data_IF_313225389539
#
_entry.id   IF_313225389539
#
_cell.length_a   1.000
_cell.length_b   1.000
_cell.length_c   1.000
_cell.angle_alpha   90.00
_cell.angle_beta   90.00
_cell.angle_gamma   90.00
#
_symmetry.space_group_name_H-M   'P 1'
#
loop_
_entity.id
_entity.type
_entity.pdbx_description
1 polymer ?
#
# COMPACT_ATOMS: atom_id res chain seq x y z
N UNK A 1 -21.88 11.05 -14.93
CA UNK A 1 -21.04 11.12 -15.26
C UNK A 1 -19.92 10.04 -14.61
N UNK A 2 -19.43 8.85 -15.28
CA UNK A 2 -18.12 8.13 -14.18
C UNK A 2 -16.60 8.15 -15.42
N UNK A 3 -16.66 9.74 -14.92
CA UNK A 3 -15.24 10.22 -15.76
C UNK A 3 -14.34 10.15 -14.41
N UNK A 4 -13.20 9.76 -14.58
CA UNK A 4 -12.10 9.60 -13.20
C UNK A 4 -11.08 10.27 -13.76
N UNK A 5 -10.20 10.71 -12.58
CA UNK A 5 -8.77 11.20 -12.92
C UNK A 5 -7.68 10.25 -12.01
N UNK A 6 -6.99 9.44 -12.75
CA UNK A 6 -5.56 9.49 -11.71
C UNK A 6 -4.09 10.22 -11.84
N UNK A 7 -3.69 10.97 -10.92
CA UNK A 7 -2.71 11.65 -10.82
C UNK A 7 -1.27 11.17 -10.27
N UNK A 8 -0.16 11.23 -11.35
CA UNK A 8 0.99 10.94 -11.23
C UNK A 8 2.19 11.98 -10.86
N UNK A 9 2.51 12.55 -9.56
CA UNK A 9 3.50 13.77 -10.15
C UNK A 9 4.65 13.22 -10.11
N UNK A 10 5.89 13.46 -10.87
CA UNK A 10 7.35 13.70 -11.10
C UNK A 10 7.87 14.85 -10.56
N UNK A 11 8.96 14.37 -9.51
CA UNK A 11 9.24 15.24 -8.23
C UNK A 11 10.12 16.04 -9.13
N UNK A 12 11.24 15.51 -9.81
CA UNK A 12 12.10 16.19 -10.76
C UNK A 12 12.27 17.47 -11.26
N UNK A 13 10.76 17.73 -11.71
CA UNK A 13 10.80 18.63 -12.49
C UNK A 13 9.65 19.73 -12.14
N UNK A 14 8.98 19.61 -11.25
CA UNK A 14 7.55 20.24 -10.72
C UNK A 14 6.74 19.13 -11.64
N UNK A 15 6.51 18.59 -12.58
CA UNK A 15 5.51 18.20 -13.82
C UNK A 15 4.82 17.19 -12.97
N UNK A 16 3.26 17.40 -13.05
CA UNK A 16 2.24 16.36 -12.71
C UNK A 16 1.59 15.81 -13.83
N UNK A 17 2.01 14.48 -14.26
CA UNK A 17 1.03 14.07 -15.10
C UNK A 17 -0.14 13.42 -14.54
N UNK A 18 -1.52 13.71 -15.25
CA UNK A 18 -2.87 13.63 -14.85
C UNK A 18 -3.16 12.78 -16.07
N UNK A 19 -3.82 11.50 -15.44
CA UNK A 19 -4.63 10.49 -16.44
C UNK A 19 -6.38 10.75 -16.31
N UNK A 20 -7.18 11.13 -16.98
CA UNK A 20 -7.95 11.38 -17.34
C UNK A 20 -8.99 10.19 -18.07
N UNK A 21 -9.81 9.48 -17.43
CA UNK A 21 -10.64 8.59 -18.04
C UNK A 21 -11.77 9.51 -18.30
N UNK A 22 -12.27 9.90 -19.55
CA UNK A 22 -13.43 10.40 -19.68
C UNK A 22 -14.06 8.98 -20.39
N UNK A 23 -15.71 9.19 -20.89
CA UNK A 23 -16.66 8.74 -21.83
C UNK A 23 -16.96 9.60 -22.66
N UNK A 24 -16.91 9.64 -24.23
CA UNK A 24 -17.22 10.55 -24.97
C UNK A 24 -18.05 9.75 -25.98
N UNK A 25 -19.39 10.68 -25.36
CA UNK A 25 -20.48 9.88 -26.67
C UNK A 25 -20.64 11.05 -27.74
N UNK A 26 -20.31 12.08 -27.76
CA UNK A 26 -20.61 13.10 -29.27
C UNK A 26 -18.30 13.13 -29.69
N UNK A 27 -18.07 12.93 -30.88
CA UNK A 27 -16.70 13.12 -30.82
C UNK A 27 -16.65 14.91 -31.56
N UNK A 28 -15.46 14.95 -30.92
CA UNK A 28 -15.51 16.31 -31.14
C UNK A 28 -14.33 17.31 -30.35
N UNK A 29 -13.99 18.18 -31.27
CA UNK A 29 -13.02 19.32 -30.25
C UNK A 29 -13.38 19.52 -29.23
N UNK A 30 -12.63 19.04 -28.22
CA UNK A 30 -12.61 19.51 -26.72
C UNK A 30 -11.78 19.98 -26.12
N UNK A 31 -11.49 21.26 -25.37
CA UNK A 31 -10.50 21.34 -24.18
C UNK A 31 -11.00 20.87 -22.72
N UNK A 32 -9.36 20.05 -22.66
CA UNK A 32 -9.42 19.64 -20.88
C UNK A 32 -8.60 20.94 -20.54
N UNK A 33 -9.37 21.55 -19.42
CA UNK A 33 -8.89 22.40 -18.31
C UNK A 33 -8.46 21.45 -17.19
N UNK A 34 -7.41 21.80 -16.69
CA UNK A 34 -6.95 21.81 -15.71
C UNK A 34 -6.60 22.90 -14.19
N UNK A 35 -6.81 22.74 -13.05
CA UNK A 35 -6.96 23.77 -12.44
C UNK A 35 -6.38 23.11 -10.97
N UNK A 36 -5.24 23.33 -10.35
CA UNK A 36 -4.86 23.01 -9.32
C UNK A 36 -4.73 23.68 -7.81
N UNK A 37 -5.31 23.43 -6.71
CA UNK A 37 -5.34 24.49 -5.54
C UNK A 37 -4.52 23.72 -4.46
N UNK A 38 -3.88 24.47 -3.55
CA UNK A 38 -3.62 24.04 -2.44
C UNK A 38 -4.66 23.40 -1.47
N UNK A 39 -5.68 24.65 -1.85
CA UNK A 39 -7.12 24.01 -0.70
C UNK A 39 -7.96 25.15 -1.30
N UNK A 40 -9.23 24.41 -1.86
CA UNK A 40 -9.88 24.67 -2.75
C UNK A 40 -11.14 25.49 -1.45
N UNK A 41 -11.21 27.31 -2.02
CA UNK A 41 -12.41 28.17 -0.90
C UNK A 41 -12.89 28.59 -1.98
N UNK A 42 -13.76 29.29 -1.90
CA UNK A 42 -14.78 30.02 -2.53
C UNK A 42 -14.06 31.01 -3.93
N UNK A 43 -13.04 31.31 -3.26
CA UNK A 43 -12.31 32.46 -4.12
C UNK A 43 -10.84 32.44 -4.45
N UNK A 44 -10.32 31.19 -4.07
CA UNK A 44 -8.85 30.85 -4.24
C UNK A 44 -8.67 31.03 -5.64
N UNK A 45 -7.70 31.38 -6.20
CA UNK A 45 -6.84 31.62 -7.56
C UNK A 45 -6.37 29.94 -7.47
N UNK A 46 -6.28 29.49 -8.25
CA UNK A 46 -5.17 27.95 -8.69
C UNK A 46 -3.97 28.57 -8.89
N UNK A 47 -3.15 27.82 -7.92
CA UNK A 47 -1.41 27.11 -8.14
C UNK A 47 -1.14 27.50 -9.33
N UNK A 48 -1.73 26.19 -10.39
CA UNK A 48 -1.49 25.93 -11.73
C UNK A 48 -2.35 25.87 -12.37
N UNK A 49 -3.02 26.26 -13.74
CA UNK A 49 -3.80 25.93 -14.58
C UNK A 49 -3.24 25.64 -16.24
N UNK A 50 -3.55 25.19 -16.86
CA UNK A 50 -3.73 25.02 -17.95
C UNK A 50 -4.58 24.05 -18.75
N UNK A 51 -4.28 24.69 -20.08
CA UNK A 51 -5.67 24.09 -21.22
C UNK A 51 -4.86 23.17 -22.09
N UNK A 52 -5.68 21.91 -22.96
CA UNK A 52 -5.30 21.10 -23.55
C UNK A 52 -6.53 20.89 -24.39
N UNK A 53 -6.09 21.55 -25.76
CA UNK A 53 -7.11 21.21 -27.08
C UNK A 53 -7.16 19.99 -27.55
N UNK A 54 -7.64 18.53 -27.68
CA UNK A 54 -7.60 17.66 -28.42
C UNK A 54 -9.02 17.45 -29.28
N UNK A 55 -8.95 16.80 -30.30
CA UNK A 55 -9.83 16.17 -31.06
C UNK A 55 -9.88 14.54 -30.23
N UNK A 56 -11.63 14.50 -29.72
CA UNK A 56 -11.75 13.18 -29.27
C UNK A 56 -12.53 11.83 -30.13
N UNK A 57 -12.82 11.27 -29.92
CA UNK A 57 -13.69 10.10 -30.80
C UNK A 57 -14.54 9.39 -29.68
N UNK A 58 -15.63 8.97 -30.32
CA UNK A 58 -16.75 8.28 -29.60
C UNK A 58 -16.21 7.11 -29.10
N UNK A 59 -16.24 6.85 -28.18
CA UNK A 59 -15.77 5.95 -26.86
C UNK A 59 -14.42 6.09 -26.50
N UNK A 60 -13.31 6.58 -27.16
CA UNK A 60 -12.51 7.13 -26.58
C UNK A 60 -12.05 7.21 -25.20
N UNK A 61 -11.23 6.31 -24.56
CA UNK A 61 -11.04 6.32 -22.93
C UNK A 61 -9.49 7.16 -23.00
N UNK A 62 -9.34 7.20 -21.79
CA UNK A 62 -7.86 8.02 -21.43
C UNK A 62 -7.25 9.16 -21.88
N UNK A 63 -6.85 9.68 -21.41
CA UNK A 63 -6.24 11.14 -21.77
C UNK A 63 -5.13 11.19 -21.04
N UNK A 64 -3.89 11.82 -21.56
CA UNK A 64 -2.61 11.96 -20.24
C UNK A 64 -2.46 13.16 -21.12
N UNK A 65 -2.22 14.08 -19.52
CA UNK A 65 -2.09 15.20 -20.18
C UNK A 65 -0.77 15.76 -19.17
N UNK A 66 0.21 16.45 -19.22
CA UNK A 66 0.93 16.97 -18.10
C UNK A 66 1.12 18.45 -18.15
N UNK A 67 1.13 18.84 -17.22
CA UNK A 67 0.92 20.19 -16.14
C UNK A 67 2.24 20.45 -15.31
N UNK A 68 2.77 21.78 -15.45
CA UNK A 68 3.94 22.07 -14.45
C UNK A 68 3.69 22.78 -13.42
N UNK A 69 3.15 22.32 -12.08
CA UNK A 69 2.80 22.80 -10.73
C UNK A 69 3.84 23.46 -9.90
N UNK A 70 4.29 24.79 -9.98
CA UNK A 70 5.34 25.22 -9.43
C UNK A 70 5.14 25.27 -8.16
N UNK A 71 6.24 24.94 -6.92
CA UNK A 71 6.62 25.47 -5.41
C UNK A 71 5.47 23.89 -4.94
N UNK A 72 5.08 22.81 -5.73
CA UNK A 72 4.70 21.57 -5.11
C UNK A 72 5.60 21.28 -3.79
N UNK A 73 4.88 20.93 -2.72
CA UNK A 73 5.28 20.43 -1.36
C UNK A 73 4.81 18.84 -1.83
N UNK A 74 6.01 18.19 -1.51
CA UNK A 74 5.87 16.41 -1.36
C UNK A 74 5.00 16.07 0.06
N UNK A 75 4.15 15.63 -0.34
CA UNK A 75 3.29 14.58 0.74
C UNK A 75 4.34 13.37 1.06
N UNK A 76 3.96 13.55 2.55
CA UNK A 76 4.81 12.45 3.58
C UNK A 76 3.86 12.33 4.75
N UNK A 77 4.20 11.01 5.80
CA UNK A 77 3.24 11.05 6.65
C UNK A 77 3.52 12.38 7.90
N UNK A 78 4.99 12.77 7.57
CA UNK A 78 5.30 14.39 8.60
C UNK A 78 4.52 15.24 7.48
N UNK A 79 4.42 15.65 6.98
CA UNK A 79 4.20 16.53 5.31
C UNK A 79 3.36 16.27 5.07
N UNK A 80 1.81 15.87 5.37
CA UNK A 80 0.51 15.16 4.55
C UNK A 80 0.03 16.34 3.67
N UNK A 81 0.85 17.16 2.47
CA UNK A 81 0.12 18.10 1.25
C UNK A 81 -0.40 17.35 0.68
N UNK A 82 -1.27 17.93 0.43
CA UNK A 82 -3.05 17.58 -0.48
C UNK A 82 -3.44 18.36 -1.25
N UNK A 83 -3.68 18.09 -2.43
CA UNK A 83 -4.22 19.05 -3.23
C UNK A 83 -5.43 19.06 -3.85
N UNK A 84 -6.06 19.97 -4.45
CA UNK A 84 -7.33 19.73 -4.90
C UNK A 84 -7.39 20.42 -6.81
N UNK A 85 -7.13 18.78 -7.26
CA UNK A 85 -7.93 19.19 -8.76
C UNK A 85 -8.80 19.57 -9.18
N UNK A 86 -9.14 20.35 -10.42
CA UNK A 86 -10.56 20.35 -10.64
C UNK A 86 -10.20 20.21 -12.62
N UNK A 87 -10.77 19.13 -13.03
CA UNK A 87 -10.51 18.97 -14.15
C UNK A 87 -12.12 18.96 -14.87
N UNK A 88 -11.73 19.83 -15.98
CA UNK A 88 -12.91 21.11 -16.90
C UNK A 88 -12.91 20.17 -18.28
N UNK A 89 -13.91 19.26 -18.85
CA UNK A 89 -13.94 19.08 -20.29
C UNK A 89 -15.29 20.34 -20.69
N UNK A 90 -14.51 21.00 -21.72
CA UNK A 90 -15.01 22.13 -22.22
C UNK A 90 -15.87 21.43 -23.73
N UNK A 91 -16.91 21.15 -24.49
CA UNK A 91 -17.08 21.76 -25.47
C UNK A 91 -16.81 22.83 -26.79
N UNK A 92 -17.21 22.41 -28.28
CA UNK A 92 -17.22 23.56 -28.97
C UNK A 92 -17.84 24.89 -28.64
N UNK A 93 -19.09 24.38 -28.13
CA UNK A 93 -20.46 25.22 -27.68
C UNK A 93 -20.47 25.98 -26.07
N UNK A 94 -18.87 25.45 -26.00
CA UNK A 94 -18.30 26.14 -24.45
C UNK A 94 -19.13 25.32 -22.91
N UNK A 95 -20.41 24.22 -23.52
CA UNK A 95 -20.51 23.88 -22.00
C UNK A 95 -19.39 22.77 -21.71
N UNK A 96 -19.15 22.80 -20.56
CA UNK A 96 -18.50 22.73 -19.20
C UNK A 96 -18.97 21.27 -18.10
N UNK A 97 -18.30 19.98 -18.54
CA UNK A 97 -18.61 19.20 -17.61
C UNK A 97 -17.45 19.19 -16.66
N UNK A 98 -17.59 19.31 -15.92
CA UNK A 98 -16.61 19.24 -14.37
C UNK A 98 -16.47 17.77 -13.36
N UNK A 99 -15.40 17.33 -13.06
CA UNK A 99 -15.08 16.48 -11.72
C UNK A 99 -13.78 17.18 -10.73
N UNK A 100 -13.97 17.20 -9.84
CA UNK A 100 -13.27 17.34 -8.66
C UNK A 100 -12.65 16.19 -7.59
N UNK A 101 -11.14 16.46 -7.90
CA UNK A 101 -10.34 14.83 -7.05
C UNK A 101 -9.50 15.21 -5.67
N UNK A 102 -8.72 15.10 -5.41
CA UNK A 102 -7.53 15.07 -4.39
C UNK A 102 -7.00 14.67 -4.50
N UNK A 103 -5.57 14.94 -4.29
CA UNK A 103 -4.16 14.03 -5.05
C UNK A 103 -2.82 14.36 -4.11
N UNK A 104 -2.34 14.02 -3.61
CA UNK A 104 -0.29 14.48 -3.41
C UNK A 104 0.71 14.04 -4.06
N UNK A 105 1.38 14.17 -4.00
CA UNK A 105 2.50 14.38 -4.66
C UNK A 105 3.65 13.45 -3.87
N UNK A 106 3.76 12.48 -4.23
CA UNK A 106 5.28 11.42 -3.66
C UNK A 106 5.77 10.82 -4.71
N UNK A 107 7.29 10.37 -4.10
CA UNK A 107 7.86 9.10 -4.89
C UNK A 107 7.68 8.10 -4.28
N UNK A 108 7.88 7.08 -4.49
CA UNK A 108 8.06 5.67 -3.84
C UNK A 108 8.95 4.83 -4.55
N UNK A 109 10.18 4.22 -4.22
CA UNK A 109 10.45 3.09 -4.98
C UNK A 109 11.67 1.87 -4.18
N UNK A 110 11.63 0.81 -4.63
CA UNK A 110 12.55 0.07 -3.64
C UNK A 110 13.84 -0.45 -4.43
N UNK A 111 14.95 0.34 -3.72
CA UNK A 111 15.95 -0.34 -4.71
C UNK A 111 16.91 -0.75 -3.73
N UNK A 112 17.38 -1.36 -3.89
CA UNK A 112 18.42 -2.20 -3.48
C UNK A 112 17.78 -3.47 -2.30
N UNK A 113 18.36 -2.91 -0.57
CA UNK A 113 17.60 -2.91 0.60
C UNK A 113 16.73 -2.61 1.64
N UNK A 114 16.46 -1.45 0.49
CA UNK A 114 16.14 -0.13 1.19
C UNK A 114 14.49 0.33 0.29
N UNK A 115 13.41 1.19 0.94
CA UNK A 115 12.77 1.46 0.52
C UNK A 115 13.09 2.77 0.40
N UNK A 116 12.51 3.72 -0.61
CA UNK A 116 12.80 5.33 -0.31
C UNK A 116 11.38 6.16 -0.41
N UNK A 117 11.13 7.13 0.17
CA UNK A 117 10.32 7.86 0.23
C UNK A 117 10.69 9.00 -0.50
N UNK A 118 10.41 9.91 -1.62
CA UNK A 118 10.94 11.34 -1.65
C UNK A 118 12.20 11.37 -1.80
N UNK A 119 12.94 10.26 -2.12
CA UNK A 119 14.03 9.94 -2.78
C UNK A 119 15.10 9.92 -1.06
N UNK A 120 14.44 9.92 -0.24
CA UNK A 120 15.05 9.29 1.23
C UNK A 120 14.87 8.19 1.70
N UNK A 121 15.80 7.40 2.41
CA UNK A 121 15.65 5.91 2.88
C UNK A 121 14.54 5.92 3.91
N UNK A 122 13.32 5.41 3.84
CA UNK A 122 12.17 5.48 5.05
C UNK A 122 12.29 3.75 5.54
N UNK A 123 12.50 3.44 6.62
CA UNK A 123 12.45 2.21 7.62
C UNK A 123 10.58 2.23 8.08
N UNK A 124 9.71 1.25 7.14
CA UNK A 124 8.16 1.08 7.59
C UNK A 124 8.30 0.53 8.36
N UNK A 125 7.52 1.43 9.60
CA UNK A 125 7.29 0.97 10.91
C UNK A 125 5.68 0.88 10.83
N UNK A 126 4.94 -0.40 10.34
CA UNK A 126 4.08 -0.92 10.58
C UNK A 126 3.16 -1.53 11.33
N UNK A 127 1.73 -1.21 11.10
CA UNK A 127 0.58 -2.41 11.96
C UNK A 127 -0.50 -2.67 10.86
N UNK A 128 -0.95 -3.89 11.23
CA UNK A 128 -1.99 -4.47 10.63
C UNK A 128 -3.68 -4.24 11.23
N UNK A 129 -4.45 -3.78 10.29
CA UNK A 129 -5.55 -3.03 10.81
C UNK A 129 -6.47 -4.23 9.40
N UNK A 130 -7.61 -4.25 10.73
CA UNK A 130 -8.75 -4.82 9.80
C UNK A 130 -9.80 -4.20 10.81
N UNK A 131 -10.55 -3.40 10.18
CA UNK A 131 -11.99 -2.60 10.52
C UNK A 131 -12.90 -3.33 10.98
N UNK A 132 -13.10 -4.69 10.19
CA UNK A 132 -14.36 -5.08 10.29
C UNK A 132 -15.61 -4.21 10.36
N UNK A 133 -16.68 -4.48 11.34
CA UNK A 133 -17.86 -3.74 11.51
C UNK A 133 -18.20 -2.38 12.36
N UNK A 134 -16.30 -2.06 12.29
CA UNK A 134 -15.89 -0.57 12.86
C UNK A 134 -16.99 0.88 12.29
N UNK A 135 -17.43 1.61 12.91
CA UNK A 135 -17.79 2.79 12.50
C UNK A 135 -16.48 3.63 12.48
N UNK A 136 -16.84 4.50 11.00
CA UNK A 136 -16.09 5.68 10.89
C UNK A 136 -14.99 6.39 12.16
N UNK A 137 -16.00 6.65 13.05
CA UNK A 137 -15.86 7.49 14.24
C UNK A 137 -14.83 6.68 15.17
N UNK A 138 -15.12 5.20 15.06
CA UNK A 138 -14.22 4.12 15.66
C UNK A 138 -12.43 3.94 14.45
N UNK A 139 -13.05 3.83 13.24
CA UNK A 139 -11.84 4.30 12.09
C UNK A 139 -10.93 5.10 12.56
N UNK A 140 -11.74 6.55 12.52
CA UNK A 140 -11.09 7.28 12.73
C UNK A 140 -9.92 7.52 14.31
N UNK A 141 -10.67 7.01 15.47
CA UNK A 141 -9.64 6.49 16.37
C UNK A 141 -8.39 5.87 16.52
N UNK A 142 -8.85 4.85 15.58
CA UNK A 142 -7.74 3.21 15.35
C UNK A 142 -6.81 4.31 14.73
N UNK A 143 -7.04 4.98 13.94
CA UNK A 143 -5.91 5.73 12.78
C UNK A 143 -5.24 6.50 13.62
N UNK A 144 -5.95 7.53 14.13
CA UNK A 144 -5.12 8.38 15.30
C UNK A 144 -4.40 7.82 16.37
N UNK A 145 -5.12 6.22 17.07
CA UNK A 145 -4.14 5.73 18.02
C UNK A 145 -2.96 4.51 17.33
N UNK A 146 -2.83 4.63 15.79
CA UNK A 146 -2.01 4.06 15.22
C UNK A 146 -0.75 4.65 15.09
N UNK A 147 -1.30 6.33 14.65
CA UNK A 147 -0.10 7.15 14.31
C UNK A 147 0.83 7.00 16.01
N UNK A 148 -0.11 7.35 17.39
CA UNK A 148 0.20 7.15 18.29
C UNK A 148 1.37 6.40 18.56
N UNK A 149 0.85 5.16 18.20
CA UNK A 149 1.84 3.61 18.54
C UNK A 149 3.42 4.22 18.06
N UNK A 150 3.48 4.74 17.15
CA UNK A 150 4.66 5.28 16.27
C UNK A 150 4.73 4.84 14.57
N UNK A 151 3.88 4.50 14.12
CA UNK A 151 3.59 3.56 12.97
C UNK A 151 3.16 4.92 11.90
N UNK A 152 3.97 4.44 10.79
CA UNK A 152 4.18 5.05 9.79
C UNK A 152 3.39 4.08 8.06
N UNK A 153 3.02 3.13 8.50
CA UNK A 153 2.44 2.29 7.84
C UNK A 153 1.39 1.83 8.47
N UNK A 154 -0.11 1.51 7.91
CA UNK A 154 -0.54 0.75 8.15
C UNK A 154 -1.16 -0.60 7.15
N UNK A 155 -1.34 -1.36 7.07
CA UNK A 155 -1.68 -3.06 6.28
C UNK A 155 -3.56 -2.89 6.46
N UNK A 156 -3.98 -2.79 5.45
CA UNK A 156 -5.10 -2.87 5.40
C UNK A 156 -5.52 -4.22 4.74
N UNK A 157 -5.61 -4.95 6.00
CA UNK A 157 -5.71 -6.58 5.80
C UNK A 157 -7.04 -7.28 5.03
N UNK A 158 -6.89 -7.61 3.77
CA UNK A 158 -8.05 -8.64 3.00
C UNK A 158 -9.44 -7.72 3.53
N UNK A 159 -9.38 -6.31 3.10
CA UNK A 159 -10.95 -5.34 3.21
C UNK A 159 -11.15 -4.98 2.44
N UNK A 160 -12.60 -4.95 2.49
CA UNK A 160 -13.36 -3.94 1.21
C UNK A 160 -12.83 -2.59 1.06
N UNK A 161 -13.10 -1.77 -0.35
CA UNK A 161 -12.69 -0.37 0.09
C UNK A 161 -13.79 0.12 0.53
N UNK A 162 -13.38 0.67 1.90
CA UNK A 162 -13.92 1.59 2.66
C UNK A 162 -13.42 3.27 2.52
N UNK A 163 -13.48 4.08 1.10
CA UNK A 163 -13.09 5.47 1.17
C UNK A 163 -13.00 6.44 2.70
N UNK A 164 -13.43 6.26 3.46
CA UNK A 164 -13.23 7.29 4.29
C UNK A 164 -11.64 6.83 5.02
N UNK A 165 -11.13 5.82 5.09
CA UNK A 165 -9.85 5.00 5.45
C UNK A 165 -8.84 5.49 4.39
N UNK A 166 -9.13 5.80 3.16
CA UNK A 166 -8.25 6.62 2.46
C UNK A 166 -7.78 7.84 2.81
N UNK A 167 -8.92 8.42 2.84
CA UNK A 167 -9.30 10.26 2.93
C UNK A 167 -8.45 10.55 4.32
N UNK A 168 -8.68 9.58 5.22
CA UNK A 168 -7.83 9.72 6.07
C UNK A 168 -6.66 9.79 6.47
N UNK A 169 -6.04 8.88 5.91
CA UNK A 169 -4.46 8.27 5.99
C UNK A 169 -3.82 9.18 4.97
N UNK A 170 -4.49 10.02 4.56
CA UNK A 170 -4.01 11.18 3.48
C UNK A 170 -3.68 12.34 3.87
N UNK A 171 -5.21 12.56 4.78
CA UNK A 171 -4.96 13.88 5.56
C UNK A 171 -4.01 14.29 7.34
N UNK A 172 -4.19 12.64 7.38
CA UNK A 172 -3.50 12.66 8.63
C UNK A 172 -2.04 12.41 8.87
N UNK A 173 -1.22 11.84 7.17
CA UNK A 173 -0.06 11.39 7.07
C UNK A 173 0.02 10.13 7.39
N UNK A 174 -0.46 8.87 6.98
CA UNK A 174 -0.03 7.71 7.08
C UNK A 174 -0.48 7.00 5.92
N UNK A 175 0.88 6.23 6.08
CA UNK A 175 1.18 5.05 4.44
C UNK A 175 0.36 3.97 4.67
N UNK A 176 -0.17 3.37 3.66
CA UNK A 176 -1.01 2.34 3.31
C UNK A 176 -0.68 1.70 2.29
N UNK A 177 -0.48 0.29 3.20
CA UNK A 177 -0.64 -1.37 2.43
C UNK A 177 -1.62 -1.15 1.74
N UNK A 178 -2.34 -1.92 1.16
CA UNK A 178 -3.01 -2.30 0.68
C UNK A 178 -3.31 -4.20 -0.03
N UNK A 179 -4.38 -4.85 -0.31
CA UNK A 179 -4.72 -5.72 -0.37
C UNK A 179 -5.46 -6.11 -1.33
N UNK A 180 -5.64 -6.98 -2.45
CA UNK A 180 -6.76 -7.29 -3.71
C UNK A 180 -6.60 -8.88 -2.66
N UNK A 181 -8.74 -8.79 -1.94
CA UNK A 181 -9.05 -9.78 -1.76
C UNK A 181 -8.84 -10.81 -2.31
N UNK A 182 -8.42 -11.91 -1.72
CA UNK A 182 -7.79 -13.38 -1.90
C UNK A 182 -9.23 -14.11 -2.10
N UNK A 183 -9.11 -15.00 -3.50
CA UNK A 183 -10.38 -15.69 -3.25
C UNK A 183 -9.81 -17.31 -2.82
N UNK A 184 -10.92 -17.69 -2.39
CA UNK A 184 -10.09 -19.14 -1.44
C UNK A 184 -9.79 -20.59 -2.41
N UNK A 185 -9.94 -20.40 -3.94
CA UNK A 185 -9.82 -21.57 -4.77
C UNK A 185 -8.63 -20.97 -5.68
N UNK A 186 -7.70 -21.72 -6.05
CA UNK A 186 -7.40 -21.80 -7.15
C UNK A 186 -7.96 -22.01 -8.22
N UNK A 187 -8.07 -21.31 -8.90
CA UNK A 187 -8.81 -21.74 -10.54
C UNK A 187 -9.11 -20.51 -11.54
N UNK A 188 -9.89 -20.80 -12.73
CA UNK A 188 -9.50 -19.58 -13.72
C UNK A 188 -10.65 -18.95 -13.67
N UNK A 189 -11.73 -18.51 -12.56
CA UNK A 189 -12.56 -17.89 -12.30
C UNK A 189 -12.69 -17.03 -11.30
N UNK A 190 -11.58 -17.43 -9.95
CA UNK A 190 -10.82 -17.17 -9.27
C UNK A 190 -9.93 -16.25 -9.70
N UNK A 191 -9.41 -15.94 -10.45
CA UNK A 191 -8.15 -15.65 -10.89
C UNK A 191 -8.63 -14.70 -12.32
N UNK A 192 -9.86 -14.53 -12.80
CA UNK A 192 -10.68 -13.63 -13.66
C UNK A 192 -11.56 -12.43 -12.70
N UNK A 193 -11.94 -13.10 -11.28
CA UNK A 193 -12.78 -12.00 -10.43
C UNK A 193 -11.28 -11.06 -9.71
N UNK A 194 -10.43 -11.82 -9.28
CA UNK A 194 -9.42 -11.40 -8.66
C UNK A 194 -8.98 -10.15 -9.45
N UNK A 195 -8.48 -10.30 -10.97
CA UNK A 195 -8.16 -8.92 -11.80
C UNK A 195 -9.22 -8.53 -11.75
N UNK A 196 -10.61 -8.59 -11.68
CA UNK A 196 -11.58 -7.57 -12.15
C UNK A 196 -11.74 -6.61 -10.41
N UNK A 197 -11.81 -7.24 -9.42
CA UNK A 197 -11.07 -6.26 -8.46
C UNK A 197 -10.24 -5.52 -8.12
N UNK A 198 -9.30 -6.19 -8.50
CA UNK A 198 -8.04 -4.95 -8.51
C UNK A 198 -7.79 -3.88 -9.47
N UNK A 199 -8.65 -4.05 -10.71
CA UNK A 199 -9.27 -2.91 -11.89
C UNK A 199 -10.04 -2.01 -10.99
N UNK A 200 -10.82 -2.62 -10.10
CA UNK A 200 -12.41 -1.84 -9.51
C UNK A 200 -11.23 -0.80 -8.33
N UNK A 201 -10.94 -1.30 -7.44
CA UNK A 201 -10.09 -0.71 -6.90
C UNK A 201 -8.82 -0.20 -7.09
N UNK A 202 -8.15 -0.51 -8.04
CA UNK A 202 -7.44 0.81 -8.63
C UNK A 202 -8.26 1.99 -9.13
N UNK A 203 -9.36 2.05 -9.53
CA UNK A 203 -10.31 2.97 -10.05
C UNK A 203 -11.05 3.61 -9.27
N UNK A 204 -10.84 3.16 -7.87
CA UNK A 204 -11.87 3.77 -6.44
C UNK A 204 -10.29 4.21 -5.05
N UNK A 205 -8.76 3.85 -5.80
CA UNK A 205 -8.26 4.23 -4.47
C UNK A 205 -6.85 4.84 -5.45
N UNK A 206 -6.83 4.46 -6.69
CA UNK A 206 -5.17 4.95 -6.94
C UNK A 206 -4.80 6.47 -7.11
N UNK A 207 -5.22 7.60 -6.44
CA UNK A 207 -5.18 9.20 -6.81
C UNK A 207 -4.69 9.08 -5.27
N UNK A 208 -5.15 8.24 -4.12
CA UNK A 208 -4.59 8.53 -2.42
C UNK A 208 -2.82 8.82 -2.47
N UNK A 209 -2.42 9.62 -2.15
CA UNK A 209 -0.81 9.61 -2.15
C UNK A 209 -0.68 8.57 -0.85
N UNK A 210 -1.48 8.38 0.44
CA UNK A 210 -1.41 7.19 1.26
C UNK A 210 -0.92 6.24 0.53
N UNK A 211 -1.73 5.49 -0.46
CA UNK A 211 -1.38 3.97 -0.64
C UNK A 211 -0.01 3.91 -1.60
N UNK A 212 0.61 3.57 -1.01
CA UNK A 212 1.95 2.92 -1.43
C UNK A 212 2.63 1.84 -1.68
N UNK A 213 1.96 0.53 -1.10
CA UNK A 213 2.26 -0.93 -1.50
C UNK A 213 0.70 -1.28 -1.97
N UNK A 214 0.96 -2.27 -3.19
CA UNK A 214 -0.20 -3.31 -3.12
C UNK A 214 0.17 -5.03 -2.72
N UNK A 215 -0.33 -5.51 -2.39
CA UNK A 215 -0.14 -7.07 -1.79
C UNK A 215 -1.37 -7.82 -3.46
N UNK A 216 -1.17 -8.16 -3.89
CA UNK A 216 -1.75 -9.08 -5.03
C UNK A 216 -2.45 -10.42 -3.95
N UNK A 217 -1.56 -11.33 -3.65
CA UNK A 217 -2.11 -12.21 -2.81
C UNK A 217 -1.27 -12.32 -1.26
N UNK A 218 -2.55 -12.90 -0.66
CA UNK A 218 -1.60 -13.23 0.93
C UNK A 218 -1.67 -14.85 1.09
N UNK A 219 -0.52 -15.40 1.68
CA UNK A 219 -0.61 -16.55 2.44
C UNK A 219 -0.59 -17.82 1.12
N UNK A 220 -0.68 -17.70 -0.23
CA UNK A 220 -1.35 -18.27 -0.89
C UNK A 220 -2.56 -18.71 -0.94
N UNK A 221 -2.83 -17.78 -0.58
CA UNK A 221 -4.95 -17.60 -0.71
C UNK A 221 -5.28 -17.48 -1.99
N UNK A 222 -6.06 -19.05 -2.42
CA UNK A 222 -6.53 -18.71 -3.79
C UNK A 222 -5.10 -18.87 -5.10
N UNK A 223 -4.15 -19.22 -4.45
CA UNK A 223 -3.16 -19.84 -5.40
C UNK A 223 -2.61 -20.74 -4.42
N UNK A 224 -3.18 -21.42 -3.71
CA UNK A 224 -2.43 -22.33 -2.74
C UNK A 224 -1.16 -23.84 -3.81
N UNK A 225 -1.82 -23.77 -5.06
CA UNK A 225 -0.84 -24.58 -6.18
C UNK A 225 0.26 -23.48 -6.82
N UNK A 226 0.61 -22.56 -6.14
CA UNK A 226 1.71 -21.56 -6.87
C UNK A 226 3.30 -22.51 -6.90
N UNK A 227 3.46 -23.20 -6.39
CA UNK A 227 4.68 -24.07 -6.27
C UNK A 227 4.14 -24.92 -7.43
N UNK A 228 4.02 -25.25 -7.63
CA UNK A 228 3.48 -26.48 -8.84
C UNK A 228 2.79 -25.93 -10.33
N UNK A 229 1.71 -25.14 -10.04
CA UNK A 229 1.11 -24.73 -10.81
C UNK A 229 1.78 -23.55 -12.13
N UNK A 230 2.28 -23.80 -13.30
CA UNK A 230 2.42 -23.08 -13.98
C UNK A 230 2.01 -21.83 -14.72
N UNK A 231 0.52 -22.13 -14.78
CA UNK A 231 -0.91 -21.26 -15.13
C UNK A 231 -1.21 -19.85 -13.66
N UNK A 232 -0.92 -20.67 -12.92
CA UNK A 232 -0.74 -19.74 -11.51
C UNK A 232 0.44 -18.67 -11.41
N UNK A 233 1.37 -19.15 -11.39
CA UNK A 233 2.69 -17.83 -11.71
C UNK A 233 2.75 -17.07 -12.70
N UNK A 234 2.07 -17.58 -13.79
CA UNK A 234 1.76 -16.65 -15.22
C UNK A 234 1.18 -15.56 -14.98
N UNK A 235 -0.22 -15.78 -14.22
CA UNK A 235 -1.14 -14.86 -13.95
C UNK A 235 -0.27 -13.76 -12.86
N UNK A 236 -0.04 -14.47 -12.25
CA UNK A 236 0.65 -13.78 -10.71
C UNK A 236 2.01 -12.38 -11.30
N UNK A 237 2.67 -12.87 -12.25
CA UNK A 237 3.70 -12.41 -13.28
C UNK A 237 2.84 -11.30 -13.94
N UNK A 238 2.01 -11.59 -14.90
CA UNK A 238 1.03 -10.63 -15.97
C UNK A 238 0.89 -9.72 -14.53
N UNK A 239 -0.11 -9.75 -13.59
CA UNK A 239 -0.40 -8.67 -13.05
C UNK A 239 0.70 -7.73 -12.24
N UNK A 240 1.60 -8.50 -11.73
CA UNK A 240 2.87 -7.26 -11.19
C UNK A 240 3.40 -6.86 -12.28
N UNK A 241 3.51 -7.43 -13.22
CA UNK A 241 4.04 -6.85 -14.76
C UNK A 241 3.04 -5.34 -15.22
N UNK A 242 1.98 -6.04 -15.02
CA UNK A 242 0.46 -4.90 -15.28
C UNK A 242 0.96 -3.95 -14.38
N UNK A 243 0.77 -4.14 -13.09
CA UNK A 243 1.19 -2.68 -11.89
C UNK A 243 2.07 -1.93 -12.20
N UNK A 244 3.41 -3.09 -12.54
CA UNK A 244 4.78 -1.98 -12.96
C UNK A 244 4.39 -1.20 -14.36
N UNK A 245 4.00 -1.52 -14.95
CA UNK A 245 3.76 -0.53 -16.12
C UNK A 245 2.86 0.66 -15.98
N UNK A 246 1.90 0.17 -15.40
CA UNK A 246 0.72 0.84 -15.89
C UNK A 246 0.18 2.01 -14.69
N UNK A 247 0.71 1.17 -13.20
CA UNK A 247 0.62 2.19 -12.11
C UNK A 247 2.01 1.97 -11.25
N UNK A 248 3.41 2.70 -12.06
CA UNK A 248 4.50 2.36 -11.31
C UNK A 248 4.62 3.53 -9.91
N UNK A 249 3.44 4.27 -10.01
CA UNK A 249 3.62 4.67 -8.38
C UNK A 249 3.19 4.01 -6.89
N UNK A 250 3.42 2.77 -6.83
CA UNK A 250 3.12 1.51 -6.20
C UNK A 250 4.28 0.80 -6.29
N UNK A 251 4.63 -0.09 -4.96
CA UNK A 251 4.81 -0.72 -4.62
C UNK A 251 4.51 -2.29 -4.84
N UNK A 252 4.77 -3.07 -5.09
CA UNK A 252 3.79 -4.11 -5.80
C UNK A 252 4.56 -5.75 -4.67
N UNK A 253 3.85 -6.46 -4.22
CA UNK A 253 3.99 -7.29 -3.19
C UNK A 253 3.25 -8.13 -4.28
N UNK A 254 3.56 -9.57 -4.57
CA UNK A 254 2.57 -10.08 -5.38
C UNK A 254 2.11 -11.39 -4.32
N UNK A 255 2.60 -11.90 -3.37
CA UNK A 255 2.27 -12.81 -2.32
C UNK A 255 2.57 -12.82 -1.47
N UNK A 256 1.98 -12.02 -0.66
CA UNK A 256 2.61 -11.38 1.27
C UNK A 256 2.77 -12.50 1.96
N UNK A 257 4.16 -12.69 2.27
CA UNK A 257 4.27 -13.83 3.41
C UNK A 257 4.74 -15.25 3.15
N UNK A 258 4.35 -15.27 2.29
CA UNK A 258 4.70 -16.96 2.11
C UNK A 258 5.48 -17.30 0.66
N UNK A 259 5.15 -17.61 -0.48
CA UNK A 259 5.67 -18.22 -1.34
C UNK A 259 5.69 -17.20 -2.72
N UNK A 260 6.92 -16.17 -2.68
CA UNK A 260 7.34 -15.63 -3.83
C UNK A 260 7.26 -16.40 -4.82
N UNK A 261 6.68 -15.72 -6.42
CA UNK A 261 7.64 -16.14 -7.33
C UNK A 261 8.95 -15.06 -7.96
N UNK A 262 9.54 -16.11 -8.32
CA UNK A 262 10.54 -16.04 -9.18
C UNK A 262 10.74 -16.12 -10.79
N UNK A 263 11.35 -15.79 -11.59
CA UNK A 263 10.77 -15.94 -12.55
C UNK A 263 12.59 -15.02 -13.15
N UNK A 264 13.59 -15.95 -14.03
CA UNK A 264 14.86 -15.64 -14.74
C UNK A 264 16.08 -15.37 -13.66
N UNK A 265 15.49 -15.62 -12.30
CA UNK A 265 15.81 -15.06 -11.29
C UNK A 265 15.73 -13.77 -10.44
N UNK A 266 14.87 -13.22 -10.97
CA UNK A 266 14.21 -12.10 -10.23
C UNK A 266 12.90 -12.28 -9.95
N UNK A 267 13.07 -11.50 -8.57
CA UNK A 267 11.29 -11.51 -8.07
C UNK A 267 10.59 -10.63 -8.67
N UNK A 268 9.49 -11.22 -8.75
CA UNK A 268 8.18 -10.94 -9.30
C UNK A 268 7.33 -9.71 -8.34
N UNK A 269 8.48 -9.10 -7.59
CA UNK A 269 7.45 -8.39 -6.19
C UNK A 269 8.73 -7.19 -6.40
N UNK A 270 8.20 -6.21 -5.63
CA UNK A 270 9.21 -4.91 -5.27
C UNK A 270 9.73 -5.27 -4.29
N UNK A 271 9.34 -5.90 -3.41
CA UNK A 271 9.73 -6.83 -1.84
C UNK A 271 9.40 -8.05 -1.32
N UNK A 272 10.37 -8.23 -0.79
CA UNK A 272 10.29 -9.80 -0.37
C UNK A 272 9.96 -9.34 1.06
N UNK A 273 8.96 -10.19 1.34
CA UNK A 273 8.50 -10.40 2.59
C UNK A 273 7.93 -11.39 3.26
N UNK A 274 7.68 -11.73 4.86
CA UNK A 274 7.56 -12.93 5.31
C UNK A 274 6.98 -12.84 6.93
N UNK A 275 6.14 -14.00 6.71
CA UNK A 275 5.33 -14.00 8.40
C UNK A 275 6.07 -14.67 9.01
N UNK A 276 6.57 -14.17 10.43
CA UNK A 276 6.89 -14.48 11.62
C UNK A 276 6.39 -14.51 12.65
N UNK A 277 6.11 -15.40 12.95
CA UNK A 277 5.42 -16.23 14.70
C UNK A 277 6.04 -16.80 15.35
N UNK A 278 7.68 -16.17 15.50
CA UNK A 278 8.55 -16.95 16.51
C UNK A 278 8.38 -16.63 18.18
N UNK A 279 7.57 -16.72 19.14
CA UNK A 279 7.07 -16.76 20.31
C UNK A 279 8.54 -16.40 21.80
N UNK A 280 10.04 -17.13 21.11
CA UNK A 280 10.82 -16.84 21.76
C UNK A 280 11.79 -16.37 20.93
N UNK A 281 12.90 -15.37 21.52
CA UNK A 281 14.01 -14.28 20.97
C UNK A 281 14.77 -15.07 20.31
N UNK A 282 15.16 -15.96 20.96
CA UNK A 282 16.50 -16.49 20.33
C UNK A 282 16.24 -17.54 19.07
N UNK A 283 14.85 -17.80 18.94
CA UNK A 283 14.47 -18.35 17.34
C UNK A 283 13.90 -17.25 16.46
N UNK A 284 13.55 -16.15 17.05
CA UNK A 284 13.25 -15.15 16.45
C UNK A 284 14.28 -14.50 15.95
N UNK A 285 15.79 -14.67 16.15
CA UNK A 285 16.62 -13.35 15.83
C UNK A 285 17.36 -14.70 14.61
N UNK A 286 17.25 -16.08 15.12
CA UNK A 286 17.65 -17.24 13.95
C UNK A 286 16.52 -17.03 12.63
N UNK A 287 15.78 -16.74 12.54
CA UNK A 287 14.77 -16.66 11.30
C UNK A 287 15.23 -15.58 10.99
N UNK A 288 15.79 -14.31 11.41
CA UNK A 288 15.76 -13.19 10.79
C UNK A 288 17.34 -13.13 10.31
N UNK A 289 18.20 -13.55 10.68
CA UNK A 289 19.57 -14.24 10.26
C UNK A 289 19.44 -15.04 9.15
N UNK A 290 18.61 -16.07 8.87
CA UNK A 290 18.66 -17.11 7.63
C UNK A 290 18.02 -16.58 6.86
N UNK A 291 16.52 -15.23 7.15
CA UNK A 291 16.05 -14.55 6.05
C UNK A 291 17.25 -13.60 5.30
N UNK A 292 17.65 -13.15 6.19
CA UNK A 292 19.03 -12.02 5.71
C UNK A 292 20.05 -12.57 4.77
N UNK A 293 20.18 -14.21 5.13
CA UNK A 293 21.47 -14.85 4.55
C UNK A 293 21.02 -15.28 3.08
N UNK A 294 19.72 -15.40 2.69
CA UNK A 294 18.88 -16.07 1.85
C UNK A 294 18.13 -17.30 1.74
N UNK A 295 18.19 -17.66 3.04
CA UNK A 295 17.86 -19.37 3.37
C UNK A 295 16.25 -18.84 3.36
N UNK A 296 15.96 -19.30 2.53
CA UNK A 296 14.14 -19.84 1.51
C UNK A 296 13.37 -20.65 2.07
N UNK A 297 14.48 -21.66 2.84
CA UNK A 297 13.41 -22.54 3.36
C UNK A 297 13.23 -22.92 4.20
N UNK A 298 12.22 -23.34 5.08
CA UNK A 298 12.16 -23.34 6.76
C UNK A 298 12.38 -22.06 7.34
N UNK A 299 12.05 -21.25 6.94
CA UNK A 299 12.04 -19.61 7.76
C UNK A 299 10.43 -18.71 7.63
N UNK A 300 9.81 -19.28 6.95
CA UNK A 300 8.37 -19.34 6.86
C UNK A 300 7.67 -20.65 6.98
N UNK A 301 6.18 -20.38 6.85
CA UNK A 301 5.47 -21.80 6.51
C UNK A 301 5.78 -23.09 5.14
N UNK A 302 6.25 -21.97 4.41
CA UNK A 302 6.99 -22.84 2.44
C UNK A 302 8.13 -22.12 2.43
N UNK A 303 8.56 -23.02 1.20
CA UNK A 303 9.61 -22.47 1.29
C UNK A 303 9.16 -20.89 0.31
N UNK A 304 10.10 -19.71 0.81
CA UNK A 304 9.98 -18.62 0.67
C UNK A 304 9.92 -17.72 -0.95
N UNK A 305 10.39 -18.58 -1.94
CA UNK A 305 10.23 -18.22 -2.99
C UNK A 305 9.90 -19.85 -4.04
N UNK A 306 9.65 -19.60 -4.92
CA UNK A 306 8.99 -20.50 -5.83
C UNK A 306 9.24 -19.83 -7.02
N UNK A 307 9.21 -20.94 -8.11
CA UNK A 307 9.42 -20.54 -10.13
C UNK A 307 10.66 -21.30 -10.72
N UNK A 308 11.84 -20.01 -10.58
CA UNK A 308 13.18 -20.96 -10.86
C UNK A 308 13.66 -20.60 -9.94
N UNK A 309 14.81 -21.41 -10.10
CA UNK A 309 16.28 -21.81 -8.63
C UNK A 309 17.04 -20.65 -8.70
N UNK A 310 16.78 -19.30 -9.47
CA UNK A 310 17.74 -18.49 -9.67
C UNK A 310 17.95 -17.33 -8.76
N UNK A 311 16.70 -17.29 -7.87
CA UNK A 311 16.72 -15.63 -7.18
C UNK A 311 17.93 -15.51 -6.60
N UNK A 312 18.03 -14.12 -6.61
CA UNK A 312 19.10 -13.87 -5.74
C UNK A 312 19.52 -13.14 -4.67
N UNK A 313 19.24 -13.36 -3.56
CA UNK A 313 19.34 -12.56 -2.21
C UNK A 313 19.67 -11.01 -2.64
N UNK A 314 18.85 -9.89 -1.91
CA UNK A 314 19.06 -8.59 -2.00
C UNK A 314 18.92 -7.89 -2.77
N UNK A 315 18.19 -8.77 -4.35
CA UNK A 315 17.77 -7.20 -5.66
C UNK A 315 16.59 -6.59 -4.91
N UNK A 316 15.49 -6.97 -3.93
CA UNK A 316 14.71 -6.24 -3.43
C UNK A 316 14.80 -6.12 -1.76
N UNK A 317 14.22 -5.10 -1.64
CA UNK A 317 14.36 -4.73 0.11
C UNK A 317 13.18 -6.28 0.70
N UNK A 318 13.56 -6.48 1.84
CA UNK A 318 13.04 -7.41 2.89
C UNK A 318 12.45 -6.97 4.17
N UNK A 319 10.91 -6.92 4.22
CA UNK A 319 9.84 -6.77 5.06
C UNK A 319 9.66 -7.89 6.13
N UNK A 320 9.63 -7.98 7.09
CA UNK A 320 8.92 -8.48 7.96
C UNK A 320 7.11 -8.47 8.01
N UNK A 321 6.49 -8.91 7.06
CA UNK A 321 5.20 -8.10 6.83
C UNK A 321 4.07 -8.75 7.92
N UNK A 322 4.40 -9.55 8.77
CA UNK A 322 3.39 -9.97 10.13
C UNK A 322 4.32 -10.48 10.87
N UNK A 323 4.32 -9.92 12.19
CA UNK A 323 4.79 -10.62 13.36
C UNK A 323 3.91 -10.05 14.62
N UNK A 324 3.90 -10.72 15.96
CA UNK A 324 2.91 -10.79 17.43
C UNK A 324 1.71 -11.04 17.20
N UNK A 325 2.04 -12.10 16.35
CA UNK A 325 0.09 -12.46 16.01
C UNK A 325 0.16 -13.63 17.48
N UNK A 326 0.99 -13.74 18.54
CA UNK A 326 0.61 -15.03 19.27
C UNK A 326 -0.58 -15.63 20.11
N UNK A 327 -1.82 -14.50 19.91
CA UNK A 327 -3.19 -15.07 20.47
C UNK A 327 -3.76 -16.19 20.38
N UNK A 328 -3.63 -17.14 20.28
CA UNK A 328 -3.96 -18.15 20.57
C UNK A 328 -3.50 -19.11 21.73
N UNK A 329 -4.51 -19.94 21.99
CA UNK A 329 -3.85 -20.41 23.20
C UNK A 329 -3.03 -21.70 23.60
N UNK A 330 -2.56 -22.14 22.25
CA UNK A 330 -1.16 -22.61 21.65
C UNK A 330 -0.04 -21.94 21.41
N UNK A 331 0.05 -20.96 21.04
CA UNK A 331 0.75 -20.10 20.06
C UNK A 331 2.02 -19.31 21.11
N UNK A 332 1.60 -19.39 22.71
CA UNK A 332 2.30 -18.66 23.94
C UNK A 332 1.78 -17.49 23.73
N UNK A 333 2.92 -16.69 24.47
CA UNK A 333 3.16 -14.92 23.90
C UNK A 333 2.97 -14.25 25.53
N UNK A 334 2.44 -12.83 25.38
CA UNK A 334 2.69 -11.57 26.51
C UNK A 334 1.45 -11.95 27.19
N UNK A 335 1.41 -11.86 28.37
CA UNK A 335 0.28 -12.35 28.99
C UNK A 335 -0.54 -10.40 29.86
N UNK A 336 0.41 -9.55 29.61
CA UNK A 336 -0.08 -8.32 30.33
C UNK A 336 0.28 -7.45 29.14
N UNK A 337 0.12 -6.03 29.61
CA UNK A 337 0.38 -5.02 28.58
C UNK A 337 1.72 -4.88 28.27
N UNK A 338 2.48 -4.85 29.75
CA UNK A 338 3.57 -4.73 30.28
C UNK A 338 4.85 -5.52 29.23
N UNK A 339 4.39 -6.89 29.84
CA UNK A 339 4.90 -8.00 28.73
C UNK A 339 4.61 -7.75 27.22
N UNK A 340 3.86 -7.22 26.54
CA UNK A 340 3.53 -7.20 25.51
C UNK A 340 4.49 -5.96 24.89
N UNK A 341 5.20 -4.52 25.86
CA UNK A 341 5.30 -3.42 25.60
C UNK A 341 7.13 -4.16 25.59
N UNK A 342 7.51 -4.86 26.10
CA UNK A 342 8.92 -5.48 26.69
C UNK A 342 9.48 -6.46 25.52
N UNK A 343 8.27 -7.38 25.01
CA UNK A 343 8.25 -8.24 23.71
C UNK A 343 8.68 -7.19 22.63
N UNK A 344 7.92 -6.00 22.09
CA UNK A 344 7.66 -5.32 21.14
C UNK A 344 8.98 -4.83 20.93
N UNK A 345 9.51 -3.89 22.05
CA UNK A 345 10.84 -3.57 22.38
C UNK A 345 11.98 -4.40 21.85
N UNK A 346 12.26 -5.59 22.75
CA UNK A 346 12.83 -6.55 22.11
C UNK A 346 13.13 -7.40 20.55
N UNK A 347 12.04 -7.52 20.33
CA UNK A 347 12.01 -7.78 18.96
C UNK A 347 12.30 -6.81 17.57
N UNK A 348 11.73 -5.82 18.22
CA UNK A 348 12.34 -4.48 17.10
C UNK A 348 13.79 -4.03 17.38
N UNK A 349 14.20 -3.98 18.20
CA UNK A 349 15.51 -3.87 18.62
C UNK A 349 16.47 -5.01 18.12
N UNK A 350 16.03 -6.69 17.96
CA UNK A 350 16.82 -7.37 16.61
C UNK A 350 16.25 -7.11 15.14
N UNK A 351 15.30 -6.82 14.68
CA UNK A 351 15.21 -6.58 13.89
C UNK A 351 15.91 -5.11 12.51
N UNK A 352 16.46 -4.04 13.67
CA UNK A 352 17.32 -2.92 13.69
C UNK A 352 18.77 -3.24 13.23
N UNK A 353 18.97 -4.21 13.88
CA UNK A 353 20.39 -4.75 13.60
C UNK A 353 20.58 -4.87 12.37
N UNK A 354 19.90 -5.27 11.16
CA UNK A 354 19.72 -6.14 10.31
C UNK A 354 19.47 -5.48 9.46
N UNK A 355 19.42 -5.68 7.89
CA UNK A 355 19.34 -5.05 6.37
C UNK A 355 17.68 -5.15 6.32
N UNK A 356 16.74 -5.28 7.26
CA UNK A 356 15.13 -4.78 6.60
C UNK A 356 14.93 -4.04 6.50
N UNK A 357 13.81 -3.66 5.96
CA UNK A 357 13.30 -2.16 5.29
C UNK A 357 11.95 -1.72 5.72
N UNK A 358 11.53 -2.51 6.90
CA UNK A 358 10.75 -2.39 7.60
C UNK A 358 9.85 -3.93 7.95
N UNK A 359 8.29 -3.78 9.03
CA UNK A 359 8.25 -4.62 9.81
C UNK A 359 6.18 -4.32 10.22
N UNK A 360 5.86 -5.19 9.91
CA UNK A 360 4.64 -5.06 10.27
C UNK A 360 3.63 -5.79 11.26
N UNK A 361 3.64 -4.84 12.68
CA UNK A 361 3.45 -5.86 13.94
C UNK A 361 1.55 -6.37 13.52
N UNK A 362 1.22 -7.63 13.82
CA UNK A 362 0.38 -7.99 13.99
C UNK A 362 -0.30 -8.15 15.24
N UNK A 363 -1.49 -7.27 15.99
CA UNK A 363 -2.69 -6.41 15.16
C UNK A 363 -2.26 -4.94 15.97
N UNK A 364 -3.46 -4.06 15.07
CA UNK A 364 -4.07 -2.91 15.89
C UNK A 364 -5.15 -3.02 16.61
N UNK A 365 -6.16 -4.29 16.53
CA UNK A 365 -7.11 -4.54 17.66
C UNK A 365 -7.21 -5.53 17.65
N UNK A 366 -8.00 -6.12 18.99
CA UNK A 366 -8.42 -8.01 18.70
C UNK A 366 -9.22 -8.23 17.41
N UNK A 367 -9.25 -9.50 16.75
CA UNK A 367 -9.81 -10.23 16.13
C UNK A 367 -10.00 -11.18 16.54
N UNK A 368 -11.77 -11.95 16.54
CA UNK A 368 -11.97 -13.14 16.75
C UNK A 368 -11.12 -14.19 17.87
N UNK A 369 -10.40 -14.96 18.30
CA UNK A 369 -10.11 -15.43 19.43
C UNK A 369 -8.88 -14.72 19.38
N UNK A 370 -7.95 -14.24 18.52
CA UNK A 370 -6.28 -13.08 18.71
C UNK A 370 -6.45 -11.92 19.76
N UNK A 371 -6.13 -12.44 20.89
CA UNK A 371 -6.05 -11.01 21.69
C UNK A 371 -4.71 -10.43 21.94
N UNK A 372 -4.10 -10.53 20.64
CA UNK A 372 -2.86 -9.26 20.82
C UNK A 372 -2.51 -7.84 20.50
N UNK A 373 -3.98 -7.95 20.11
CA UNK A 373 -4.78 -5.89 19.96
C UNK A 373 -4.04 -5.12 20.68
N UNK A 374 -3.27 -3.76 20.28
CA UNK A 374 -2.95 -2.62 20.77
C UNK A 374 -3.92 -1.41 21.45
N UNK A 375 -4.67 -1.68 20.59
CA UNK A 375 -6.13 -0.36 20.70
C UNK A 375 -6.84 -1.69 22.13
N UNK A 376 -7.49 -0.34 22.85
CA UNK A 376 -8.23 -1.20 23.30
C UNK A 376 -9.79 -1.09 22.95
N UNK A 377 -10.50 -2.37 23.27
CA UNK A 377 -12.08 -2.55 22.58
C UNK A 377 -12.97 -1.28 22.87
N UNK A 378 -12.68 -0.87 23.86
CA UNK A 378 -14.04 -0.19 24.63
C UNK A 378 -13.38 1.09 24.80
N UNK A 379 -12.14 2.16 24.73
CA UNK A 379 -11.90 3.36 25.03
C UNK A 379 -11.14 4.61 23.64
N UNK A 380 -10.65 3.61 22.96
CA UNK A 380 -9.52 3.75 21.89
C UNK A 380 -8.19 4.35 22.55
N UNK A 381 -8.15 3.71 23.58
CA UNK A 381 -6.79 3.67 24.62
C UNK A 381 -5.82 3.57 24.00
N UNK A 382 -4.39 3.73 24.39
CA UNK A 382 -4.17 2.65 23.90
C UNK A 382 -3.31 1.49 24.71
N UNK A 383 -3.30 0.11 24.76
CA UNK A 383 -2.67 -0.77 25.79
C UNK A 383 -1.40 -0.67 26.11
N UNK A 384 -0.77 -0.03 25.40
CA UNK A 384 0.59 -0.23 25.57
C UNK A 384 1.35 0.88 25.44
N UNK A 385 2.64 1.53 25.95
CA UNK A 385 3.03 2.84 26.00
C UNK A 385 3.17 3.60 24.40
N UNK A 386 2.73 5.29 24.16
CA UNK A 386 3.11 5.51 23.20
C UNK A 386 4.86 5.22 22.31
N UNK A 387 4.52 5.49 21.24
CA UNK A 387 5.82 5.57 19.84
C UNK A 387 6.48 3.80 20.33
N UNK A 388 5.59 2.79 20.77
CA UNK A 388 5.60 1.41 20.96
C UNK A 388 6.45 0.70 20.02
N UNK A 389 6.24 1.21 18.30
CA UNK A 389 6.11 0.51 17.35
C UNK A 389 7.33 1.23 16.47
N UNK A 390 7.47 2.45 16.72
CA UNK A 390 8.46 3.45 16.51
C UNK A 390 9.81 2.79 16.26
N UNK A 391 10.93 2.52 15.26
CA UNK A 391 11.87 2.34 15.25
C UNK A 391 12.86 3.26 15.56
N UNK A 392 13.55 3.19 16.32
CA UNK A 392 14.72 4.06 17.04
C UNK A 392 14.32 5.05 18.54
N UNK A 393 13.13 5.29 18.67
CA UNK A 393 12.84 5.59 19.94
C UNK A 393 13.52 4.88 21.22
N UNK A 394 14.34 4.93 21.86
CA UNK A 394 14.97 4.69 23.10
C UNK A 394 14.38 4.97 24.29
#
# INVERSE_FOLDING_TARGET
LRSRVGVMGVVEDELVRFNLTTRIHDPGSYTIRLKVFERKQTDDKPLAEADFSLMLEEGQKQQRVVMEVPGVKMWSPDTPNVYTLIAELIDAEGDVSEIETRFGIRKIEARGAKVYLNNEPIYLDGILYQPGAATYEEIQKHMHAMKKLGCNLVRIHIAGVDPRIYNLADKIGLLLWVEVPSPHHSNHISRANHREELLRMLALIETHPSVIIWSLYNEDWGIQDVATNKETRDYIIQMYQYMHIYHPQFLVVDNDGWQHVSLEGRLQSDLLTAHLYKADLESWKSSLQKLVDGEINGVAAFPLVVGDPFFYRKQVPLLVSEWGGFGFADYGGPQSAEEQAKFIREYKAELRKLPIAGDVYTQATNIEEERNGLIDDTHSGLRVPDGILKSGAV
#
